data_IF_990901700848
#
_entry.id   IF_990901700848
#
_cell.length_a   1.000
_cell.length_b   1.000
_cell.length_c   1.000
_cell.angle_alpha   90.00
_cell.angle_beta   90.00
_cell.angle_gamma   90.00
#
_symmetry.space_group_name_H-M   'P 1'
#
loop_
_entity.id
_entity.type
_entity.pdbx_description
1 polymer ?
#
# COMPACT_ATOMS: atom_id res chain seq x y z
N UNK A 1 15.68 -2.00 -14.20
CA UNK A 1 15.90 -0.72 -13.97
C UNK A 1 14.54 0.17 -14.05
N UNK A 2 13.95 0.61 -13.04
CA UNK A 2 12.35 1.02 -12.64
C UNK A 2 11.65 0.72 -13.56
N UNK A 3 11.26 0.02 -14.40
CA UNK A 3 9.99 -0.81 -14.77
C UNK A 3 9.72 -2.26 -13.92
N UNK A 4 9.19 -1.88 -12.63
CA UNK A 4 9.36 -3.32 -11.84
C UNK A 4 7.75 -2.55 -11.24
N UNK A 5 7.36 -4.30 -10.83
CA UNK A 5 6.18 -4.28 -10.01
C UNK A 5 7.04 -4.65 -8.63
N UNK A 6 5.64 -4.46 -7.63
CA UNK A 6 6.60 -4.94 -6.52
C UNK A 6 5.19 -5.53 -5.66
N UNK A 7 5.43 -6.72 -4.55
CA UNK A 7 4.56 -6.86 -3.39
C UNK A 7 5.20 -7.09 -2.05
N UNK A 8 4.05 -6.44 -1.06
CA UNK A 8 4.78 -6.99 0.54
C UNK A 8 3.28 -7.21 1.07
N UNK A 9 3.28 -8.45 1.29
CA UNK A 9 2.81 -9.70 2.17
C UNK A 9 3.04 -10.04 3.82
N UNK A 10 2.63 -9.58 4.16
CA UNK A 10 2.77 -9.68 5.76
C UNK A 10 2.69 -11.02 6.61
N UNK A 11 3.57 -11.32 7.56
CA UNK A 11 3.35 -12.49 7.65
C UNK A 11 3.12 -12.44 9.49
N UNK A 12 2.12 -13.05 10.07
CA UNK A 12 1.67 -12.64 11.42
C UNK A 12 1.54 -14.20 11.77
N UNK A 13 2.07 -14.91 13.36
CA UNK A 13 2.23 -16.22 13.86
C UNK A 13 2.61 -17.07 12.43
N UNK A 14 3.89 -16.91 11.74
CA UNK A 14 4.42 -17.41 10.58
C UNK A 14 3.17 -17.38 9.80
N UNK A 15 1.84 -17.11 9.34
CA UNK A 15 1.11 -17.07 8.36
C UNK A 15 1.51 -16.04 7.24
N UNK A 16 1.26 -15.95 6.18
CA UNK A 16 0.48 -15.01 4.97
C UNK A 16 -0.69 -15.00 5.45
N UNK A 17 -0.43 -13.12 5.61
CA UNK A 17 -1.86 -12.44 5.46
C UNK A 17 -2.34 -12.33 3.87
N UNK A 18 -3.79 -12.52 3.88
CA UNK A 18 -3.95 -12.25 2.61
C UNK A 18 -3.46 -12.09 0.66
N UNK A 19 -2.47 -13.53 0.97
CA UNK A 19 -1.42 -13.72 -0.03
C UNK A 19 -2.24 -14.28 -0.92
N UNK A 20 -3.47 -14.73 -1.51
CA UNK A 20 -4.18 -14.39 -2.45
C UNK A 20 -4.80 -13.03 -2.93
N UNK A 21 -4.76 -12.14 -2.51
CA UNK A 21 -4.88 -10.49 -2.97
C UNK A 21 -3.60 -10.03 -2.75
N UNK A 22 -2.92 -10.29 -2.74
CA UNK A 22 -1.67 -9.64 -3.55
C UNK A 22 -1.00 -10.19 -4.23
N UNK A 23 -1.61 -11.80 -4.38
CA UNK A 23 -1.03 -12.39 -5.97
C UNK A 23 -2.00 -12.07 -6.89
N UNK A 24 -3.16 -11.88 -6.73
CA UNK A 24 -3.92 -11.02 -7.72
C UNK A 24 -3.51 -9.69 -7.62
N UNK A 25 -3.62 -8.77 -7.06
CA UNK A 25 -2.87 -7.16 -7.37
C UNK A 25 -1.34 -7.30 -8.54
N UNK A 26 -1.00 -8.36 -7.84
CA UNK A 26 0.56 -8.71 -8.61
C UNK A 26 0.42 -8.61 -10.66
N UNK A 27 -0.44 -9.81 -10.35
CA UNK A 27 -1.05 -10.20 -11.56
C UNK A 27 -1.46 -9.18 -12.37
N UNK A 28 -2.42 -8.02 -11.64
CA UNK A 28 -2.91 -6.83 -12.81
C UNK A 28 -1.98 -6.07 -12.82
N UNK A 29 -1.00 -5.42 -11.61
CA UNK A 29 -0.20 -4.57 -12.50
C UNK A 29 1.12 -5.30 -13.21
N UNK A 30 0.98 -6.67 -13.30
CA UNK A 30 1.52 -7.63 -14.43
C UNK A 30 1.13 -7.10 -15.90
N UNK A 31 -0.21 -7.06 -15.98
CA UNK A 31 -1.04 -6.67 -17.34
C UNK A 31 -0.88 -5.82 -17.79
N UNK A 32 -1.32 -5.15 -16.48
CA UNK A 32 -0.88 -2.95 -17.18
C UNK A 32 0.41 -2.78 -17.46
N UNK A 33 1.23 -3.64 -17.27
CA UNK A 33 2.25 -2.63 -17.69
C UNK A 33 2.91 -4.32 -19.23
N UNK A 34 2.53 -5.02 -19.70
CA UNK A 34 2.80 -5.72 -20.60
C UNK A 34 3.53 -6.96 -20.32
N UNK A 35 3.90 -6.89 -18.53
CA UNK A 35 4.63 -7.72 -18.33
C UNK A 35 4.21 -9.61 -18.07
N UNK A 36 4.65 -10.20 -19.00
CA UNK A 36 4.78 -11.65 -18.54
C UNK A 36 4.76 -11.80 -17.47
N UNK A 37 3.99 -12.58 -16.22
CA UNK A 37 4.31 -13.11 -14.84
C UNK A 37 5.29 -14.47 -15.17
N UNK A 38 6.21 -14.20 -15.13
CA UNK A 38 7.14 -15.37 -14.91
C UNK A 38 7.16 -16.20 -13.86
N UNK A 39 6.42 -16.84 -12.61
CA UNK A 39 6.21 -17.26 -12.09
C UNK A 39 4.76 -17.95 -11.38
N UNK A 40 4.42 -19.09 -11.27
CA UNK A 40 2.75 -19.71 -11.20
C UNK A 40 2.42 -19.08 -9.89
N UNK A 41 1.17 -19.33 -9.25
CA UNK A 41 0.67 -18.93 -8.17
C UNK A 41 1.18 -19.96 -6.63
N UNK A 42 1.19 -21.05 -7.26
CA UNK A 42 1.50 -22.51 -6.58
C UNK A 42 3.25 -22.13 -6.18
N UNK A 43 3.80 -22.28 -7.22
CA UNK A 43 5.46 -21.58 -6.63
C UNK A 43 5.69 -20.42 -6.14
N UNK A 44 4.55 -19.51 -5.78
CA UNK A 44 5.18 -17.83 -5.26
C UNK A 44 4.35 -18.58 -4.09
N UNK A 45 3.63 -18.78 -3.73
CA UNK A 45 2.80 -19.20 -2.49
C UNK A 45 4.24 -20.28 -1.76
N UNK A 46 4.32 -21.32 -2.45
CA UNK A 46 5.55 -21.90 -1.94
C UNK A 46 6.91 -21.27 -1.47
N UNK A 47 7.18 -20.90 -2.69
CA UNK A 47 8.52 -19.68 -2.28
C UNK A 47 8.08 -18.84 -0.96
N UNK A 48 6.88 -18.50 -1.04
CA UNK A 48 7.20 -17.30 0.19
C UNK A 48 6.58 -18.29 1.57
N UNK A 49 6.37 -19.14 1.53
CA UNK A 49 6.03 -20.43 2.59
C UNK A 49 7.89 -20.87 3.33
N UNK A 50 7.98 -21.00 2.03
CA UNK A 50 9.30 -21.21 2.33
C UNK A 50 10.95 -20.70 2.90
N UNK A 51 10.68 -19.15 2.35
CA UNK A 51 11.40 -17.41 2.94
C UNK A 51 10.98 -17.57 4.66
N UNK A 52 9.64 -17.67 4.91
CA UNK A 52 8.95 -17.90 6.36
C UNK A 52 9.62 -18.74 7.21
N UNK A 53 9.80 -19.78 6.56
CA UNK A 53 10.19 -21.03 7.53
C UNK A 53 11.95 -20.96 7.60
N UNK A 54 12.24 -20.61 6.43
CA UNK A 54 13.74 -20.87 7.03
C UNK A 54 14.63 -19.50 7.43
N UNK A 55 13.79 -18.48 7.77
CA UNK A 55 14.38 -17.11 8.47
C UNK A 55 14.00 -17.31 9.21
N UNK A 56 12.94 -17.98 10.36
CA UNK A 56 11.99 -17.93 11.11
C UNK A 56 11.04 -17.06 11.24
N UNK A 57 10.69 -16.44 10.26
CA UNK A 57 9.27 -15.39 10.29
C UNK A 57 8.32 -15.73 11.42
N UNK A 58 8.35 -15.50 12.68
CA UNK A 58 6.95 -15.42 13.19
C UNK A 58 6.08 -13.89 12.71
N UNK A 59 6.45 -12.98 12.76
CA UNK A 59 6.00 -11.67 12.61
C UNK A 59 6.65 -11.00 11.49
N UNK A 60 6.20 -10.60 10.66
CA UNK A 60 7.23 -9.63 9.82
C UNK A 60 6.51 -9.49 8.22
N UNK A 61 7.25 -9.21 7.22
CA UNK A 61 7.08 -8.73 5.97
C UNK A 61 7.76 -10.03 4.62
N UNK A 62 7.01 -10.58 3.36
CA UNK A 62 7.71 -10.88 2.47
C UNK A 62 8.14 -9.61 1.45
N UNK A 63 8.92 -9.15 0.61
CA UNK A 63 8.90 -8.55 -0.03
C UNK A 63 9.05 -8.83 -1.57
N UNK A 64 8.19 -8.85 -2.37
CA UNK A 64 8.38 -9.66 -3.82
C UNK A 64 8.70 -8.18 -4.85
N UNK A 65 9.25 -8.46 -6.23
CA UNK A 65 9.73 -7.96 -6.60
C UNK A 65 9.75 -8.37 -8.04
N UNK A 66 9.32 -7.76 -9.45
CA UNK A 66 9.45 -8.15 -10.51
C UNK A 66 9.90 -7.62 -11.63
N UNK A 67 10.69 -7.51 -12.19
CA UNK A 67 11.36 -6.78 -12.95
C UNK A 67 11.49 -7.19 -15.09
N UNK A 68 11.61 -6.77 -15.52
CA UNK A 68 12.00 -7.07 -17.08
C UNK A 68 12.95 -7.65 -17.76
N UNK A 69 13.65 -7.67 -16.58
CA UNK A 69 14.99 -8.36 -16.44
C UNK A 69 16.09 -7.95 -16.80
N UNK A 70 17.43 -8.09 -17.45
CA UNK A 70 18.75 -7.19 -17.30
C UNK A 70 19.00 -7.20 -18.73
N UNK A 71 18.35 -6.33 -20.03
CA UNK A 71 19.11 -6.40 -21.05
C UNK A 71 20.53 -5.95 -21.12
N UNK A 72 20.93 -5.89 -22.37
CA UNK A 72 22.28 -5.92 -22.80
C UNK A 72 22.82 -4.52 -22.30
N UNK A 73 21.56 -4.05 -22.90
CA UNK A 73 21.60 -1.95 -23.12
C UNK A 73 20.58 -1.23 -22.43
N UNK A 74 20.54 -0.12 -21.84
CA UNK A 74 19.39 0.66 -21.37
C UNK A 74 18.94 1.18 -22.55
N UNK A 75 17.22 1.62 -22.95
CA UNK A 75 17.04 1.67 -23.47
C UNK A 75 15.57 2.57 -23.18
N UNK A 76 14.56 3.13 -23.21
CA UNK A 76 13.23 3.95 -22.74
C UNK A 76 12.38 3.03 -23.96
N UNK A 77 12.84 1.98 -24.91
CA UNK A 77 11.95 0.63 -25.10
C UNK A 77 12.25 -0.15 -24.24
N UNK A 78 10.67 -1.21 -23.85
CA UNK A 78 10.63 -2.34 -23.29
C UNK A 78 11.36 -3.43 -23.69
N UNK A 79 12.60 -4.24 -23.08
CA UNK A 79 13.49 -5.47 -24.08
C UNK A 79 12.10 -6.35 -24.51
N UNK A 80 12.50 -6.78 -25.35
CA UNK A 80 11.90 -8.04 -25.96
C UNK A 80 11.76 -9.21 -24.96
N UNK A 81 10.82 -9.38 -24.75
CA UNK A 81 9.99 -10.75 -24.01
C UNK A 81 10.72 -11.82 -23.91
N UNK A 82 11.20 -12.10 -25.44
CA UNK A 82 11.71 -13.36 -26.18
C UNK A 82 13.29 -13.48 -26.13
N UNK A 83 13.65 -12.31 -25.82
CA UNK A 83 15.17 -12.33 -25.36
C UNK A 83 15.90 -11.97 -23.95
N UNK A 84 14.70 -11.97 -22.99
CA UNK A 84 14.85 -11.19 -21.99
C UNK A 84 14.14 -11.50 -20.62
N UNK A 85 14.13 -12.72 -20.06
CA UNK A 85 14.18 -13.23 -19.12
C UNK A 85 13.66 -12.34 -17.81
N UNK A 86 12.36 -12.08 -17.11
CA UNK A 86 11.94 -11.18 -16.00
C UNK A 86 12.71 -11.79 -14.93
N UNK A 87 13.12 -11.05 -13.72
CA UNK A 87 13.88 -11.20 -12.46
C UNK A 87 13.10 -10.93 -11.40
N UNK A 88 12.71 -12.22 -10.55
CA UNK A 88 11.66 -12.53 -9.59
C UNK A 88 12.86 -12.34 -8.34
N UNK A 89 12.60 -11.40 -7.35
CA UNK A 89 13.40 -11.15 -6.21
C UNK A 89 12.72 -11.01 -4.86
N UNK A 90 12.53 -11.99 -4.28
CA UNK A 90 12.12 -12.23 -2.85
C UNK A 90 13.09 -11.81 -1.37
N UNK A 91 12.60 -11.10 -0.53
CA UNK A 91 13.16 -11.60 0.35
C UNK A 91 12.55 -10.95 1.87
N UNK A 92 12.57 -11.51 2.69
CA UNK A 92 12.45 -11.15 4.30
C UNK A 92 12.66 -10.23 5.37
N UNK A 93 11.31 -9.39 5.61
CA UNK A 93 11.75 -8.64 7.32
C UNK A 93 11.36 -8.83 7.84
N UNK A 94 11.97 -9.37 9.02
CA UNK A 94 11.31 -9.57 10.83
C UNK A 94 11.11 -8.99 11.08
N UNK A 95 10.01 -8.30 12.07
CA UNK A 95 9.23 -7.43 12.43
C UNK A 95 8.37 -7.75 13.69
N UNK A 96 9.23 -8.09 14.88
CA UNK A 96 8.52 -8.15 16.36
C UNK A 96 7.46 -7.01 16.34
N UNK A 97 6.56 -7.36 17.25
CA UNK A 97 5.74 -6.68 17.31
C UNK A 97 4.98 -5.96 16.61
N UNK A 98 4.71 -6.47 15.37
CA UNK A 98 4.01 -5.66 14.20
C UNK A 98 2.36 -5.78 14.43
N UNK A 99 2.24 -7.23 14.86
CA UNK A 99 0.29 -7.03 15.07
C UNK A 99 0.22 -6.15 16.58
N UNK A 100 1.34 -5.56 17.32
CA UNK A 100 0.91 -5.18 18.50
C UNK A 100 1.36 -3.83 18.69
N UNK A 101 1.44 -3.38 16.75
CA UNK A 101 1.91 -1.73 17.28
C UNK A 101 1.50 -0.91 18.03
N UNK A 102 2.57 -0.27 18.73
CA UNK A 102 2.43 0.74 19.82
C UNK A 102 1.23 2.23 19.29
N UNK A 103 1.92 2.55 17.77
CA UNK A 103 1.18 3.28 16.96
C UNK A 103 -0.35 3.53 16.76
N UNK A 104 -0.90 1.65 17.11
CA UNK A 104 -2.32 1.32 16.90
C UNK A 104 -2.95 2.16 18.19
N UNK A 105 -2.25 2.03 19.27
CA UNK A 105 -3.05 2.83 20.45
C UNK A 105 -2.44 4.60 20.82
N UNK A 106 -1.30 4.52 20.18
CA UNK A 106 -1.13 6.20 19.99
C UNK A 106 -1.74 7.17 18.81
N UNK A 107 -1.72 6.44 17.74
CA UNK A 107 -2.36 7.29 16.91
C UNK A 107 -1.34 7.71 15.61
N UNK A 108 -1.32 8.44 14.76
CA UNK A 108 -1.21 8.99 13.95
C UNK A 108 -0.98 10.43 13.36
N UNK A 109 -0.01 11.18 13.14
CA UNK A 109 -0.11 12.61 13.12
C UNK A 109 0.22 12.29 11.43
N UNK A 110 -0.30 13.33 10.38
CA UNK A 110 -0.99 13.52 9.16
C UNK A 110 -0.34 14.80 8.91
N UNK A 111 0.53 15.56 7.62
CA UNK A 111 0.34 16.47 7.11
C UNK A 111 -0.26 16.38 6.00
N UNK A 112 -0.87 17.42 5.13
CA UNK A 112 -1.15 17.13 3.60
C UNK A 112 -0.24 17.40 2.77
N UNK A 113 0.04 17.40 1.31
CA UNK A 113 0.70 17.75 0.19
C UNK A 113 -0.36 17.09 -0.99
N UNK A 114 0.68 18.52 -1.96
CA UNK A 114 0.03 17.99 -3.47
C UNK A 114 0.30 16.72 -3.83
N UNK A 115 -0.26 15.91 -4.69
CA UNK A 115 -0.27 14.72 -4.96
C UNK A 115 0.48 14.54 -6.24
N UNK A 116 1.86 15.15 -6.52
CA UNK A 116 2.43 15.19 -7.82
C UNK A 116 3.22 13.44 -8.22
N UNK A 117 2.50 12.61 -7.61
CA UNK A 117 2.90 11.08 -8.02
C UNK A 117 2.58 10.86 -9.87
N UNK A 118 2.77 10.47 -10.72
CA UNK A 118 2.61 9.61 -11.93
C UNK A 118 0.68 9.58 -12.06
N UNK A 119 0.38 9.26 -13.30
CA UNK A 119 -1.08 9.02 -13.42
C UNK A 119 -1.86 7.78 -13.29
N UNK A 120 -0.78 6.91 -13.24
CA UNK A 120 -0.95 5.44 -12.56
C UNK A 120 -0.79 4.74 -11.19
N UNK A 121 -1.37 5.34 -10.37
CA UNK A 121 -0.80 4.95 -8.73
C UNK A 121 -1.47 3.35 -8.74
N UNK A 122 -2.70 3.30 -9.06
CA UNK A 122 -3.09 1.64 -9.25
C UNK A 122 -2.42 0.34 -9.41
N UNK A 123 -1.21 0.78 -10.82
CA UNK A 123 -0.12 -0.03 -10.83
C UNK A 123 0.76 0.25 -9.68
N UNK A 124 1.16 -1.15 -8.96
CA UNK A 124 1.91 -0.84 -7.84
C UNK A 124 3.42 -1.41 -8.46
N UNK A 125 3.88 0.20 -8.92
CA UNK A 125 4.90 0.20 -9.28
C UNK A 125 6.38 0.75 -8.24
N UNK A 126 7.38 0.64 -8.31
CA UNK A 126 9.29 0.73 -8.09
C UNK A 126 8.92 2.48 -8.03
N UNK A 127 8.15 3.62 -8.09
CA UNK A 127 7.83 4.81 -8.42
C UNK A 127 8.02 5.43 -7.24
N UNK A 128 8.56 5.53 -6.11
CA UNK A 128 8.19 5.39 -4.69
C UNK A 128 9.07 6.80 -4.37
N UNK A 129 9.71 7.36 -5.36
CA UNK A 129 10.24 8.09 -4.91
C UNK A 129 9.56 9.99 -4.56
N UNK A 130 8.07 10.19 -5.10
CA UNK A 130 7.48 11.38 -3.83
C UNK A 130 6.50 10.77 -3.24
N UNK A 131 6.45 9.64 -2.62
CA UNK A 131 6.25 8.99 -1.24
C UNK A 131 7.12 8.90 -0.14
N UNK A 132 8.34 8.60 -0.66
CA UNK A 132 9.24 8.75 0.21
C UNK A 132 9.90 10.58 0.37
N UNK A 133 10.06 11.28 -0.24
CA UNK A 133 10.06 12.57 0.12
C UNK A 133 8.39 13.44 1.16
N UNK A 134 7.45 13.13 0.68
CA UNK A 134 6.74 13.24 1.54
C UNK A 134 6.77 12.36 2.63
N UNK A 135 7.13 11.26 2.81
CA UNK A 135 7.18 10.85 4.27
C UNK A 135 8.28 12.05 5.18
N UNK A 136 9.47 12.56 4.15
CA UNK A 136 10.91 13.02 4.96
C UNK A 136 10.17 14.39 5.23
N UNK A 137 9.16 14.93 4.42
CA UNK A 137 8.25 16.16 4.80
C UNK A 137 7.19 16.57 5.94
N UNK A 138 6.64 15.31 6.15
CA UNK A 138 6.11 15.21 7.67
C UNK A 138 7.00 15.22 8.89
N UNK A 139 8.45 13.70 8.65
CA UNK A 139 8.61 14.15 9.42
C UNK A 139 9.63 15.43 10.00
N UNK A 140 9.87 16.06 8.86
CA UNK A 140 10.63 17.56 9.26
C UNK A 140 9.99 18.26 10.30
N UNK A 141 8.36 18.16 10.34
CA UNK A 141 7.65 19.03 11.31
C UNK A 141 6.90 18.06 12.27
N UNK A 142 7.67 17.20 12.44
CA UNK A 142 7.33 15.66 13.55
C UNK A 142 6.01 14.93 13.30
N UNK A 143 5.53 14.78 12.05
CA UNK A 143 4.54 14.17 11.60
C UNK A 143 5.00 12.65 11.54
N UNK A 144 4.06 11.83 11.28
CA UNK A 144 4.20 10.47 11.32
C UNK A 144 4.17 9.87 9.66
N UNK A 145 3.19 10.52 8.95
CA UNK A 145 2.97 10.16 7.23
C UNK A 145 2.44 12.11 6.88
N UNK A 146 2.25 11.48 5.43
CA UNK A 146 1.65 12.82 4.68
C UNK A 146 0.13 11.82 4.04
N UNK A 147 -1.07 12.75 3.71
CA UNK A 147 -2.05 12.36 2.71
C UNK A 147 -1.82 13.59 1.65
N UNK A 148 -1.89 12.71 0.82
CA UNK A 148 -1.21 13.72 -0.62
C UNK A 148 -3.02 14.14 -1.31
N UNK A 149 -2.93 15.24 -1.93
CA UNK A 149 -4.40 15.91 -2.17
C UNK A 149 -4.08 16.53 -3.74
N UNK A 150 -5.44 16.00 -4.52
CA UNK A 150 -5.59 16.50 -5.57
C UNK A 150 -6.76 17.40 -6.45
N UNK A 151 -6.71 18.06 -7.02
CA UNK A 151 -8.23 18.64 -7.76
C UNK A 151 -8.98 18.79 -5.83
N UNK A 152 -8.31 19.65 -5.07
CA UNK A 152 -8.77 19.46 -3.26
C UNK A 152 -9.23 18.42 -2.86
N UNK A 153 -8.72 17.18 -3.45
CA UNK A 153 -9.24 15.75 -2.51
C UNK A 153 -8.21 15.24 -2.55
N UNK A 154 -8.49 14.30 -0.85
CA UNK A 154 -7.75 13.83 -0.70
C UNK A 154 -7.93 12.37 -1.47
N UNK A 155 -6.28 11.52 -1.67
CA UNK A 155 -6.18 10.82 -2.97
C UNK A 155 -5.88 9.33 -1.75
N UNK A 156 -5.10 9.50 -1.22
CA UNK A 156 -4.40 8.21 -0.29
C UNK A 156 -3.14 8.69 0.65
N UNK A 157 -2.50 7.86 1.24
CA UNK A 157 -1.27 8.50 1.96
C UNK A 157 -0.06 7.97 1.52
N UNK A 158 1.49 8.64 1.75
CA UNK A 158 2.05 8.10 1.30
C UNK A 158 2.88 6.52 0.57
N UNK A 159 2.17 5.58 1.52
CA UNK A 159 2.38 3.91 1.62
C UNK A 159 0.78 3.30 1.98
N UNK A 160 -0.32 4.00 2.13
CA UNK A 160 -1.68 3.64 2.38
C UNK A 160 -2.95 4.58 2.27
N UNK A 161 -4.21 3.64 2.27
CA UNK A 161 -4.99 4.21 1.72
C UNK A 161 -5.75 5.08 3.20
N UNK A 162 -6.54 5.96 2.66
CA UNK A 162 -7.04 7.10 3.86
C UNK A 162 -8.28 6.90 3.81
N UNK A 163 -8.94 7.39 5.50
CA UNK A 163 -10.29 7.16 5.56
C UNK A 163 -10.50 8.27 6.60
N UNK A 164 -12.08 8.71 6.55
CA UNK A 164 -12.44 9.51 7.92
C UNK A 164 -13.82 9.10 7.71
N UNK A 165 -14.46 9.25 9.27
CA UNK A 165 -15.49 8.56 9.71
C UNK A 165 -16.27 9.90 10.15
N UNK A 166 -17.79 9.99 9.32
CA UNK A 166 -18.29 10.84 9.85
C UNK A 166 -19.91 10.94 9.73
N UNK A 167 -20.67 10.91 10.86
CA UNK A 167 -21.89 10.26 11.17
C UNK A 167 -22.09 9.25 11.06
N UNK A 168 -21.30 8.42 11.68
CA UNK A 168 -21.31 6.57 12.31
C UNK A 168 -21.08 6.22 10.76
N UNK A 169 -20.27 7.03 9.52
CA UNK A 169 -20.62 6.38 8.14
C UNK A 169 -18.62 6.90 7.82
N UNK A 170 -18.11 5.27 7.54
CA UNK A 170 -17.00 5.23 6.82
C UNK A 170 -17.05 6.07 5.55
N UNK A 171 -16.35 7.30 5.14
CA UNK A 171 -15.76 7.37 3.96
C UNK A 171 -14.22 7.06 3.18
N UNK A 172 -13.74 6.74 2.23
CA UNK A 172 -13.06 6.74 1.46
C UNK A 172 -12.85 7.02 -0.03
N UNK A 173 -11.96 7.41 -0.73
CA UNK A 173 -11.80 7.18 -2.24
C UNK A 173 -12.12 6.33 -2.82
N UNK A 174 -13.22 6.09 -3.78
CA UNK A 174 -13.30 5.17 -4.81
C UNK A 174 -12.19 4.50 -4.97
N UNK A 175 -12.00 3.24 -5.96
CA UNK A 175 -11.14 2.60 -7.23
C UNK A 175 -11.02 3.27 -8.36
N UNK A 176 -9.92 3.65 -8.75
CA UNK A 176 -9.17 4.60 -9.99
C UNK A 176 -8.30 4.82 -9.94
N UNK A 177 -7.73 5.23 -11.31
CA UNK A 177 -6.12 5.42 -11.76
C UNK A 177 -5.14 6.04 -10.44
N UNK A 178 -6.21 6.95 -9.26
CA UNK A 178 -5.49 8.07 -8.56
C UNK A 178 -5.28 7.39 -7.21
N UNK A 179 -5.65 6.08 -7.04
CA UNK A 179 -5.26 5.54 -5.73
C UNK A 179 -4.65 4.06 -6.17
N UNK A 180 -3.48 3.50 -5.04
CA UNK A 180 -3.41 2.13 -4.99
C UNK A 180 -4.96 0.88 -4.30
N UNK A 181 -5.13 0.09 -5.05
CA UNK A 181 -6.42 -1.24 -4.76
C UNK A 181 -5.38 -1.89 -3.76
N UNK A 182 -5.80 -0.76 -2.29
CA UNK A 182 -5.20 -2.00 -0.86
C UNK A 182 -5.78 -3.34 -0.61
N UNK A 183 -4.86 -4.12 -0.29
CA UNK A 183 -5.61 -5.21 0.03
C UNK A 183 -6.55 -5.37 1.38
N UNK A 184 -5.53 -4.76 2.36
CA UNK A 184 -6.21 -4.12 3.31
C UNK A 184 -7.24 -3.44 3.26
N UNK A 185 -7.52 -2.62 2.53
CA UNK A 185 -8.28 -1.66 2.28
C UNK A 185 -9.33 -2.77 1.96
N UNK A 186 -9.30 -3.19 1.09
CA UNK A 186 -10.78 -4.23 0.58
C UNK A 186 -11.08 -5.42 1.71
N UNK A 187 -9.85 -5.64 2.50
CA UNK A 187 -10.45 -6.22 4.15
C UNK A 187 -11.25 -5.55 4.84
N UNK A 188 -11.10 -4.17 5.08
CA UNK A 188 -11.30 -3.40 5.91
C UNK A 188 -12.81 -2.90 5.11
N UNK A 189 -13.19 -3.04 4.24
CA UNK A 189 -14.65 -2.74 3.34
C UNK A 189 -15.12 -4.09 3.72
N UNK A 190 -14.52 -5.08 3.49
CA UNK A 190 -15.70 -6.48 4.09
C UNK A 190 -16.01 -6.63 5.07
N UNK A 191 -14.99 -6.25 6.18
CA UNK A 191 -15.63 -6.55 7.39
C UNK A 191 -16.67 -5.27 7.82
N UNK A 192 -16.45 -4.26 7.31
CA UNK A 192 -17.64 -3.12 7.52
C UNK A 192 -18.63 -3.47 7.09
N UNK A 193 -18.62 -4.41 5.52
CA UNK A 193 -20.05 -5.00 5.19
C UNK A 193 -20.89 -5.49 6.08
N UNK A 194 -19.67 -7.07 6.84
CA UNK A 194 -20.28 -7.89 7.47
C UNK A 194 -20.86 -7.43 9.06
N UNK A 195 -19.72 -6.48 9.40
CA UNK A 195 -20.34 -5.56 10.70
C UNK A 195 -21.97 -4.91 9.99
N UNK A 196 -22.34 -4.68 9.06
CA UNK A 196 -23.31 -3.54 8.64
C UNK A 196 -23.18 -2.58 8.93
N UNK A 197 -21.86 -1.98 8.73
CA UNK A 197 -21.17 -0.79 8.54
C UNK A 197 -21.80 0.02 8.00
N UNK A 198 -22.17 1.31 7.58
CA UNK A 198 -22.44 2.03 6.29
C UNK A 198 -20.54 2.68 5.97
N UNK A 199 -20.67 2.11 4.16
CA UNK A 199 -19.58 2.60 3.63
C UNK A 199 -19.67 3.49 2.52
N UNK A 200 -19.15 4.90 2.00
CA UNK A 200 -19.45 6.13 1.38
C UNK A 200 -18.08 6.13 0.49
N UNK A 201 -17.85 5.19 -0.15
CA UNK A 201 -16.84 4.89 -1.64
C UNK A 201 -16.51 6.13 -2.39
N UNK A 202 -16.17 7.64 -2.23
CA UNK A 202 -16.10 8.52 -2.83
C UNK A 202 -14.68 10.00 -2.06
N UNK A 203 -15.23 10.57 -3.20
CA UNK A 203 -13.91 11.55 -2.98
C UNK A 203 -14.16 12.54 -1.52
N UNK A 204 -13.05 12.80 -0.99
CA UNK A 204 -13.28 13.93 0.53
C UNK A 204 -12.30 14.62 0.42
N UNK A 205 -12.88 15.94 0.42
CA UNK A 205 -11.68 17.24 0.95
C UNK A 205 -11.10 16.97 2.28
N UNK A 206 -10.00 17.81 2.20
CA UNK A 206 -9.27 18.06 3.55
C UNK A 206 -10.25 18.46 4.52
N UNK A 207 -11.42 20.05 4.14
CA UNK A 207 -12.57 20.05 5.46
C UNK A 207 -12.94 18.76 6.08
N UNK A 208 -13.89 18.13 4.92
CA UNK A 208 -14.50 17.25 5.53
C UNK A 208 -13.04 16.39 6.35
N UNK A 209 -12.43 15.91 6.09
CA UNK A 209 -11.14 15.47 7.34
C UNK A 209 -10.99 16.47 8.44
N UNK A 210 -10.86 17.51 8.21
CA UNK A 210 -10.76 18.36 9.81
C UNK A 210 -11.90 18.02 10.67
N UNK A 211 -12.94 18.27 9.89
CA UNK A 211 -14.48 18.28 10.43
C UNK A 211 -15.11 16.22 10.89
N UNK A 212 -14.01 15.60 10.59
CA UNK A 212 -14.40 14.30 10.47
C UNK A 212 -14.41 14.10 12.47
N UNK A 213 -14.92 12.92 12.60
CA UNK A 213 -15.41 12.61 13.82
C UNK A 213 -14.06 11.08 14.21
N UNK A 214 -13.67 10.71 13.24
CA UNK A 214 -12.34 9.90 13.27
C UNK A 214 -11.40 9.80 11.97
N UNK A 215 -10.47 9.44 12.18
CA UNK A 215 -9.69 9.39 10.58
C UNK A 215 -8.80 8.13 11.38
N UNK A 216 -8.63 7.20 10.15
CA UNK A 216 -7.76 6.24 10.00
C UNK A 216 -6.96 5.96 8.66
N UNK A 217 -6.07 5.46 8.60
CA UNK A 217 -5.12 4.63 7.40
C UNK A 217 -4.83 3.60 7.56
N UNK A 218 -4.83 2.31 6.37
CA UNK A 218 -4.63 1.07 6.14
C UNK A 218 -3.45 0.63 5.23
N UNK A 219 -2.73 -0.24 5.64
CA UNK A 219 -1.64 -0.72 5.00
C UNK A 219 -1.35 -2.50 5.43
N UNK A 220 -0.59 -2.89 4.10
CA UNK A 220 -0.54 -4.31 4.57
C UNK A 220 0.70 -4.00 5.59
N UNK A 221 1.71 -3.40 5.43
CA UNK A 221 2.42 -3.56 6.84
C UNK A 221 2.63 -2.83 8.41
N UNK A 222 1.36 -2.21 8.65
CA UNK A 222 0.60 -1.40 9.78
C UNK A 222 -0.89 -1.70 9.72
N UNK A 223 -1.41 -2.40 8.96
CA UNK A 223 -2.88 -2.62 8.78
C UNK A 223 -3.87 -1.68 9.00
N UNK A 224 -4.37 -1.01 10.53
CA UNK A 224 -5.47 -0.21 10.50
C UNK A 224 -4.96 0.76 11.82
N UNK A 225 -4.26 1.71 11.45
CA UNK A 225 -3.43 3.05 11.89
C UNK A 225 -4.62 4.14 12.26
N UNK A 226 -4.78 4.52 13.77
CA UNK A 226 -5.85 5.69 13.46
C UNK A 226 -4.89 6.86 13.12
N UNK A 227 -5.93 7.68 13.11
CA UNK A 227 -5.25 9.29 12.76
C UNK A 227 -5.76 9.63 13.97
N UNK A 228 -5.23 10.72 14.44
CA UNK A 228 -5.36 11.46 15.51
C UNK A 228 -4.91 13.57 15.21
N UNK A 229 -4.48 12.94 14.41
CA UNK A 229 -4.08 15.02 13.87
C UNK A 229 -4.11 15.03 12.25
N UNK A 230 -4.57 16.14 11.49
CA UNK A 230 -4.16 16.46 10.41
C UNK A 230 -3.81 17.66 10.25
N UNK A 231 -2.85 18.24 9.53
CA UNK A 231 -2.52 19.87 9.62
C UNK A 231 -2.52 20.39 11.04
N UNK A 232 -2.30 19.73 11.78
CA UNK A 232 -2.25 20.35 13.05
C UNK A 232 -3.56 20.65 14.19
N UNK A 233 -4.84 19.98 13.31
CA UNK A 233 -6.12 19.98 13.49
C UNK A 233 -6.11 18.77 14.01
N UNK A 234 -6.84 18.23 15.35
CA UNK A 234 -6.85 17.17 16.09
C UNK A 234 -8.32 16.47 15.24
N UNK A 235 -8.17 15.29 15.42
CA UNK A 235 -9.35 14.64 14.71
C UNK A 235 -9.70 13.71 15.97
N UNK A 236 -10.69 13.39 16.45
CA UNK A 236 -11.62 12.43 17.13
C UNK A 236 -11.95 13.67 18.57
#
# INVERSE_FOLDING_TARGET
YKRQVYEVTSVLDGKLIDFKGHAKRLNRSLDELDMKNPISYEELLAVHRELVRVNNIDEGLVYLQISRGAPSDRDFVYPNPDETDPTVVLFTQNKPGLANSPLANKGVKIISIDDERWGRRDIKTVQLLYPSMGKMMAKKVGADDAWMVQDGYVTEGTSNNAYIIKNNKIITRGLSNDILHGITRAAVLRFAKEAQMQVEERNFTLIEAYEADEAFITSASNFVMPVIEIDGNKIG
#
